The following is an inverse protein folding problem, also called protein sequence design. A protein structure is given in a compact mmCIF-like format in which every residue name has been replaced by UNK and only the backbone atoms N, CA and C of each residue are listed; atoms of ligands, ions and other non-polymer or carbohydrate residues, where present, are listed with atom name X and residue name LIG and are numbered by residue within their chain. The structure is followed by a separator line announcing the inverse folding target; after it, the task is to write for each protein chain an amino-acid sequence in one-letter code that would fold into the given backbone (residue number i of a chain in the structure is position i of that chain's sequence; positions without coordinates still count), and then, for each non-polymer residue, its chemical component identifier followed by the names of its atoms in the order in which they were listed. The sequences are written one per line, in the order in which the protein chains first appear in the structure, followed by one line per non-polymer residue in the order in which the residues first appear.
data_IF_744511635531
#
_entry.id   IF_744511635531
#
_cell.length_a   1.000
_cell.length_b   1.000
_cell.length_c   1.000
_cell.angle_alpha   90.00
_cell.angle_beta   90.00
_cell.angle_gamma   90.00
#
_symmetry.space_group_name_H-M   'P 1'
#
loop_
_entity.id
_entity.type
_entity.pdbx_description
1 polymer ?
#
# COMPACT_ATOMS: atom_id res chain seq x y z
N UNK A 1 29.60 0.83 5.96
CA UNK A 1 28.24 -0.31 6.23
C UNK A 1 27.40 -0.58 7.04
N UNK A 2 25.92 0.31 6.17
CA UNK A 2 25.24 0.19 7.33
C UNK A 2 24.28 -0.67 7.49
N UNK A 3 23.79 -0.92 9.02
CA UNK A 3 22.84 -2.19 9.16
C UNK A 3 21.79 -1.70 9.07
N UNK A 4 21.34 -2.76 8.13
CA UNK A 4 19.71 -2.53 7.22
C UNK A 4 18.96 -3.42 8.35
N UNK A 5 19.11 -3.67 9.54
CA UNK A 5 18.21 -4.28 10.44
C UNK A 5 17.23 -3.68 11.23
N UNK A 6 16.92 -2.13 10.41
CA UNK A 6 15.15 -1.47 10.34
C UNK A 6 14.20 -1.89 9.20
N UNK A 7 14.90 -2.35 7.89
CA UNK A 7 13.88 -2.94 6.71
C UNK A 7 13.29 -3.92 7.28
N UNK A 8 12.77 -4.22 8.18
CA UNK A 8 12.02 -6.12 8.42
C UNK A 8 11.37 -6.50 7.02
N UNK A 9 10.50 -5.97 6.52
CA UNK A 9 10.08 -6.47 5.01
C UNK A 9 10.43 -7.62 4.46
N UNK A 10 11.98 -7.79 4.37
CA UNK A 10 12.87 -8.44 3.52
C UNK A 10 12.94 -9.73 4.79
N UNK A 11 13.01 -9.70 6.16
CA UNK A 11 13.03 -10.23 6.91
C UNK A 11 12.24 -11.49 6.84
N UNK A 12 12.70 -12.75 6.60
CA UNK A 12 12.16 -14.58 6.76
C UNK A 12 11.48 -14.20 8.16
N UNK A 13 12.97 -13.82 9.24
CA UNK A 13 12.31 -14.10 10.70
C UNK A 13 11.95 -12.54 11.37
N UNK A 14 10.36 -12.28 11.40
CA UNK A 14 10.61 -11.13 12.02
C UNK A 14 8.97 -10.95 13.02
N UNK A 15 8.95 -10.33 13.95
CA UNK A 15 7.57 -10.58 14.86
C UNK A 15 6.09 -10.22 13.81
N UNK A 16 6.84 -9.13 12.36
CA UNK A 16 5.99 -8.52 11.85
C UNK A 16 5.61 -9.40 10.64
N UNK A 17 6.46 -10.35 10.31
CA UNK A 17 5.96 -11.29 9.07
C UNK A 17 4.77 -12.39 10.24
N UNK A 18 5.35 -12.87 11.15
CA UNK A 18 4.62 -13.81 12.00
C UNK A 18 2.84 -13.46 12.15
N UNK A 19 2.60 -11.58 12.66
CA UNK A 19 1.08 -11.17 12.91
C UNK A 19 0.58 -11.43 11.82
N UNK A 20 1.64 -10.80 10.43
CA UNK A 20 0.74 -10.73 8.83
C UNK A 20 0.34 -11.80 8.80
N UNK A 21 1.12 -12.90 8.98
CA UNK A 21 0.60 -14.59 8.29
C UNK A 21 -0.68 -14.92 9.14
N UNK A 22 -0.41 -14.20 10.53
CA UNK A 22 -1.90 -15.06 11.55
C UNK A 22 -3.02 -14.09 11.57
N UNK A 23 -2.81 -12.67 10.90
CA UNK A 23 -4.01 -11.92 10.14
C UNK A 23 -4.39 -12.72 9.09
N UNK A 24 -3.55 -12.87 8.38
CA UNK A 24 -4.47 -13.50 6.31
C UNK A 24 -4.87 -14.95 6.60
N UNK A 25 -4.54 -15.75 8.07
CA UNK A 25 -5.07 -16.69 8.09
C UNK A 25 -6.68 -16.68 9.21
N UNK A 26 -6.83 -15.97 9.51
CA UNK A 26 -7.78 -15.76 10.45
C UNK A 26 -9.03 -14.86 9.26
N UNK A 27 -8.30 -13.94 8.50
CA UNK A 27 -9.15 -13.07 8.19
C UNK A 27 -8.74 -13.12 6.25
N UNK A 28 -9.21 -14.27 5.83
CA UNK A 28 -8.79 -14.02 3.99
C UNK A 28 -9.33 -13.16 3.57
N UNK A 29 -8.50 -13.32 2.83
CA UNK A 29 -9.06 -11.73 1.34
C UNK A 29 -8.55 -10.26 2.43
N UNK A 30 -8.32 -9.98 3.48
CA UNK A 30 -8.35 -8.78 4.24
C UNK A 30 -7.04 -7.88 3.53
N UNK A 31 -7.10 -7.16 2.42
CA UNK A 31 -6.22 -6.20 2.48
C UNK A 31 -5.07 -5.48 3.19
N UNK A 32 -3.50 -5.69 2.81
CA UNK A 32 -2.77 -5.39 3.51
C UNK A 32 -2.51 -3.76 2.95
N UNK A 33 -1.78 -3.22 3.99
CA UNK A 33 -0.97 -1.88 3.28
C UNK A 33 0.18 -1.77 4.01
N UNK A 34 1.36 -1.56 3.31
CA UNK A 34 2.43 -1.30 3.97
C UNK A 34 2.97 -0.24 3.57
N UNK A 35 3.27 0.39 4.76
CA UNK A 35 4.03 2.05 4.29
C UNK A 35 4.93 2.28 4.96
N UNK A 36 6.32 2.60 3.97
CA UNK A 36 7.81 2.73 3.81
C UNK A 36 7.79 3.78 4.29
N UNK A 37 9.46 4.40 4.05
CA UNK A 37 9.96 6.30 3.67
C UNK A 37 11.40 5.65 2.63
N UNK A 38 11.26 6.75 1.62
CA UNK A 38 12.49 7.05 0.98
C UNK A 38 12.90 8.46 1.28
N UNK A 39 14.28 8.24 1.01
CA UNK A 39 15.07 9.48 0.82
C UNK A 39 14.72 10.40 -0.42
N UNK A 40 14.00 11.83 -0.12
CA UNK A 40 13.88 12.35 -1.66
C UNK A 40 14.54 12.58 -2.50
N UNK A 41 16.60 12.41 -2.21
CA UNK A 41 17.20 11.90 -3.78
C UNK A 41 17.03 10.88 -4.43
N UNK A 42 16.05 9.84 -3.79
CA UNK A 42 16.23 8.39 -4.10
C UNK A 42 15.16 8.72 -5.43
N UNK A 43 13.87 9.81 -5.07
CA UNK A 43 13.08 9.52 -6.43
C UNK A 43 12.86 11.37 -6.08
N UNK A 44 13.12 12.23 -6.89
CA UNK A 44 13.48 13.57 -6.73
C UNK A 44 11.96 14.20 -7.22
N UNK A 45 10.75 13.22 -7.93
CA UNK A 45 9.73 14.46 -8.45
C UNK A 45 8.90 13.09 -8.15
N UNK A 46 8.89 12.25 -6.88
CA UNK A 46 8.46 11.72 -6.59
C UNK A 46 7.71 12.05 -4.92
N UNK A 47 6.38 12.41 -4.79
CA UNK A 47 6.16 12.27 -3.18
C UNK A 47 5.58 10.92 -2.51
N UNK A 48 4.94 10.22 -3.63
CA UNK A 48 4.82 8.74 -3.15
C UNK A 48 4.77 7.84 -4.36
N UNK A 49 4.98 6.68 -4.05
CA UNK A 49 5.09 5.69 -4.64
C UNK A 49 3.96 4.32 -4.52
N UNK A 50 3.57 4.43 -5.37
CA UNK A 50 2.57 2.93 -4.61
C UNK A 50 2.54 1.43 -6.07
N UNK A 51 2.50 0.40 -5.52
CA UNK A 51 2.46 -0.73 -5.96
C UNK A 51 1.38 -1.64 -5.18
N UNK A 52 0.64 -2.40 -5.95
CA UNK A 52 -0.52 -3.29 -5.67
C UNK A 52 -0.53 -4.66 -6.18
N UNK A 53 -0.18 -6.01 -5.36
CA UNK A 53 -0.01 -7.53 -5.79
C UNK A 53 -1.36 -8.24 -5.07
N UNK A 54 -1.30 -9.27 -5.82
CA UNK A 54 -2.09 -10.33 -5.07
C UNK A 54 -3.75 -10.24 -5.65
N UNK A 55 -4.39 -11.14 -5.02
CA UNK A 55 -5.61 -11.29 -5.91
C UNK A 55 -6.60 -10.21 -5.34
N UNK A 56 -7.39 -9.54 -6.22
CA UNK A 56 -8.52 -8.50 -5.75
C UNK A 56 -7.54 -7.41 -5.35
N UNK A 57 -6.29 -6.91 -5.45
CA UNK A 57 -5.05 -5.71 -5.35
C UNK A 57 -6.08 -4.82 -6.84
N UNK A 58 -6.17 -3.81 -6.43
CA UNK A 58 -6.65 -2.76 -7.49
C UNK A 58 -5.99 -1.53 -7.06
N UNK A 59 -4.37 -1.53 -7.63
CA UNK A 59 -3.73 -0.05 -7.71
C UNK A 59 -4.58 1.38 -7.40
N UNK A 60 -5.55 1.71 -8.15
CA UNK A 60 -6.29 2.83 -8.48
C UNK A 60 -7.47 3.32 -7.65
N UNK A 61 -7.25 2.08 -6.80
CA UNK A 61 -8.32 2.23 -5.34
C UNK A 61 -7.37 3.09 -4.25
N UNK A 62 -5.74 3.02 -4.62
CA UNK A 62 -5.02 4.02 -3.72
C UNK A 62 -4.65 4.83 -4.45
N UNK A 63 -4.69 4.96 -5.61
CA UNK A 63 -3.47 5.96 -6.49
C UNK A 63 -4.67 7.44 -6.64
N UNK A 64 -6.38 7.06 -6.88
CA UNK A 64 -6.84 8.04 -7.32
C UNK A 64 -6.91 9.06 -5.93
N UNK A 65 -7.56 8.38 -4.51
CA UNK A 65 -7.38 9.36 -3.30
C UNK A 65 -6.18 9.83 -2.89
N UNK A 66 -5.18 8.99 -2.91
CA UNK A 66 -3.77 9.76 -2.90
C UNK A 66 -3.27 10.92 -3.95
N UNK A 67 -3.33 10.99 -5.03
CA UNK A 67 -3.13 11.60 -5.98
C UNK A 67 -4.32 13.27 -5.65
N UNK A 68 -5.35 12.86 -4.75
CA UNK A 68 -6.23 14.21 -4.78
C UNK A 68 -5.73 14.95 -3.48
N UNK A 69 -5.49 14.15 -2.73
CA UNK A 69 -4.59 14.74 -1.49
C UNK A 69 -3.45 15.42 -1.52
N UNK A 70 -2.48 14.54 -2.55
CA UNK A 70 -1.17 15.14 -2.37
C UNK A 70 -0.59 15.94 -3.19
N UNK A 71 -1.15 17.26 -3.32
CA UNK A 71 -1.03 17.99 -4.70
C UNK A 71 0.13 18.91 -4.57
N UNK A 72 1.61 18.49 -3.51
CA UNK A 72 2.54 19.11 -3.62
C UNK A 72 3.66 18.46 -3.95
N UNK A 73 3.62 17.14 -4.77
CA UNK A 73 3.90 16.19 -5.66
C UNK A 73 3.35 15.00 -6.34
N UNK A 74 4.09 14.58 -6.89
CA UNK A 74 3.78 13.23 -8.03
C UNK A 74 3.67 11.88 -6.86
N UNK A 75 2.25 11.40 -7.10
CA UNK A 75 2.34 9.99 -6.39
C UNK A 75 2.16 9.14 -7.93
N UNK A 76 3.31 8.24 -7.79
CA UNK A 76 3.32 7.22 -9.05
C UNK A 76 3.44 6.18 -8.85
N UNK A 77 2.80 5.40 -9.93
CA UNK A 77 2.41 3.79 -10.10
C UNK A 77 3.95 3.32 -10.22
N UNK A 78 4.21 2.08 -9.64
CA UNK A 78 5.08 0.92 -9.96
C UNK A 78 4.33 -0.23 -10.56
N UNK A 79 4.79 -0.77 -11.75
CA UNK A 79 5.73 -0.33 -12.54
C UNK A 79 6.18 0.69 -13.68
N UNK A 80 4.20 1.23 -13.60
CA UNK A 80 3.77 2.63 -14.60
C UNK A 80 4.63 3.79 -14.74
N UNK A 81 4.82 4.13 -14.33
CA UNK A 81 5.91 5.75 -13.94
C UNK A 81 6.81 5.33 -13.04
N UNK A 82 7.44 4.51 -12.60
CA UNK A 82 8.96 4.72 -11.76
C UNK A 82 9.54 3.23 -11.71
N UNK A 83 10.52 2.98 -12.23
CA UNK A 83 10.46 1.37 -12.69
C UNK A 83 11.66 0.76 -10.71
N UNK A 84 11.65 1.72 -9.69
CA UNK A 84 12.32 1.38 -9.01
C UNK A 84 11.17 1.55 -7.43
N UNK A 85 11.78 1.32 -6.26
CA UNK A 85 10.79 1.38 -4.63
C UNK A 85 9.31 0.76 -4.96
N UNK A 86 9.45 -0.09 -5.95
CA UNK A 86 8.37 -0.96 -6.09
C UNK A 86 8.09 -1.96 -5.01
N UNK A 87 8.89 -2.41 -3.95
CA UNK A 87 8.57 -3.44 -2.85
C UNK A 87 8.74 -4.78 -2.90
N UNK A 88 9.58 -5.25 -4.10
CA UNK A 88 9.22 -6.53 -4.96
C UNK A 88 9.97 -8.24 -4.48
N UNK A 89 10.91 -7.53 -3.72
CA UNK A 89 11.65 -8.33 -2.82
C UNK A 89 10.51 -8.82 -1.61
N UNK A 90 9.57 -7.77 -0.99
CA UNK A 90 8.80 -8.04 0.04
C UNK A 90 8.55 -9.71 0.76
N UNK A 91 8.67 -9.62 1.52
CA UNK A 91 8.48 -11.11 2.38
C UNK A 91 6.62 -10.91 2.67
N UNK A 92 6.36 -10.32 2.57
CA UNK A 92 5.00 -10.43 3.13
C UNK A 92 3.66 -10.00 2.15
N UNK A 93 4.53 -9.08 0.95
CA UNK A 93 3.60 -9.12 -0.51
C UNK A 93 3.41 -10.57 -0.78
N UNK A 94 4.25 -11.54 -0.56
CA UNK A 94 4.86 -12.35 -1.32
C UNK A 94 3.79 -13.49 -0.47
N UNK A 95 3.42 -13.16 0.95
CA UNK A 95 2.32 -14.38 1.56
C UNK A 95 1.18 -13.80 0.70
N UNK A 96 0.97 -12.34 0.81
CA UNK A 96 -0.45 -11.97 0.46
C UNK A 96 -0.82 -12.64 -0.59
N UNK A 97 0.17 -12.84 -1.98
CA UNK A 97 0.04 -13.35 -3.05
C UNK A 97 -0.22 -15.08 -2.88
N UNK A 98 0.17 -16.00 -1.96
CA UNK A 98 -0.51 -16.70 -1.81
C UNK A 98 -1.51 -17.11 -1.76
N UNK A 99 -1.80 -16.12 0.12
CA UNK A 99 -3.04 -16.78 0.45
C UNK A 99 -4.28 -15.76 -0.18
N UNK A 100 -3.85 -15.68 -1.89
CA UNK A 100 -5.10 -14.82 -2.45
C UNK A 100 -5.74 -13.43 -1.63
N UNK A 101 -4.71 -12.86 -1.09
CA UNK A 101 -5.22 -11.40 -0.06
C UNK A 101 -4.57 -10.00 -0.90
N UNK A 102 -5.23 -8.99 -1.19
CA UNK A 102 -4.58 -7.50 -1.43
C UNK A 102 -3.76 -7.35 -0.76
N UNK A 103 -2.83 -6.92 -1.70
CA UNK A 103 -1.03 -5.86 -0.63
C UNK A 103 -1.22 -4.73 -2.00
N UNK A 104 -0.57 -3.64 -0.79
CA UNK A 104 -0.33 -2.52 -1.21
C UNK A 104 0.79 -2.26 -0.42
N UNK A 105 1.98 -1.52 -1.36
CA UNK A 105 3.02 -1.21 -0.53
C UNK A 105 3.10 0.53 -0.99
N UNK A 106 3.25 1.22 -0.11
CA UNK A 106 3.30 2.76 -0.66
C UNK A 106 4.55 3.44 0.26
N UNK A 107 5.46 3.61 -0.74
CA UNK A 107 6.79 4.50 -0.06
C UNK A 107 6.55 5.94 -0.58
N UNK A 108 7.14 6.50 0.82
CA UNK A 108 7.00 7.98 0.97
C UNK A 108 7.95 8.40 1.22
N UNK A 109 8.39 9.97 0.70
CA UNK A 109 9.14 10.76 0.81
C UNK A 109 9.34 11.37 1.77
N UNK A 110 10.26 11.92 2.28
CA UNK A 110 10.91 12.21 3.63
C UNK A 110 10.22 14.18 3.43
N UNK A 111 10.46 14.56 2.66
CA UNK A 111 9.33 16.04 3.20
C UNK A 111 7.52 15.63 3.08
N UNK A 112 7.45 14.95 2.01
CA UNK A 112 6.02 14.21 2.73
C UNK A 112 5.21 13.69 4.01
N UNK A 113 6.82 12.73 4.28
CA UNK A 113 6.46 12.47 5.90
C UNK A 113 6.38 13.48 6.97
N UNK A 114 7.24 14.37 6.82
CA UNK A 114 7.56 15.56 7.76
C UNK A 114 6.30 16.43 7.24
N UNK A 115 5.91 17.09 6.83
CA UNK A 115 4.44 17.58 6.09
C UNK A 115 3.19 16.98 6.81
N UNK A 116 3.14 15.32 6.77
CA UNK A 116 1.89 14.70 7.73
C UNK A 116 2.34 14.57 9.27
N UNK A 117 3.49 15.13 9.72
CA UNK A 117 3.70 15.27 11.25
C UNK A 117 2.83 16.64 11.36
N UNK A 118 3.31 17.46 10.59
CA UNK A 118 3.19 19.13 11.54
C UNK A 118 1.70 19.66 10.81
N UNK A 119 1.29 19.15 9.84
CA UNK A 119 -0.52 18.98 8.93
C UNK A 119 -1.49 18.20 9.41
N UNK A 120 -2.00 18.29 10.53
CA UNK A 120 -3.31 17.65 11.07
C UNK A 120 -4.42 17.41 9.94
N UNK A 121 -4.71 18.31 9.37
CA UNK A 121 -5.34 18.38 8.11
C UNK A 121 -5.20 17.44 6.86
N UNK A 122 -3.86 17.56 6.53
CA UNK A 122 -3.10 17.08 5.45
C UNK A 122 -3.54 15.58 5.96
N UNK A 123 -2.81 14.88 7.20
CA UNK A 123 -2.66 13.33 7.67
C UNK A 123 -4.38 13.11 7.94
N UNK A 124 -5.13 13.64 8.18
CA UNK A 124 -6.48 13.39 8.63
C UNK A 124 -7.30 12.98 6.86
N UNK A 125 -7.12 14.03 6.05
CA UNK A 125 -7.29 13.37 4.23
C UNK A 125 -6.47 12.42 3.88
N UNK A 126 -5.08 12.22 4.32
CA UNK A 126 -3.92 11.38 4.10
C UNK A 126 -4.57 9.81 4.40
N UNK A 127 -4.64 9.93 5.65
CA UNK A 127 -5.52 8.52 6.00
C UNK A 127 -7.16 8.12 5.73
N UNK A 128 -7.48 9.09 5.24
CA UNK A 128 -9.14 8.70 4.82
C UNK A 128 -8.81 8.49 3.38
N UNK A 129 -7.57 8.42 2.48
CA UNK A 129 -7.14 7.95 1.49
C UNK A 129 -7.41 6.41 1.12
N UNK A 130 -7.36 5.69 2.15
CA UNK A 130 -7.19 4.32 2.13
C UNK A 130 -8.64 3.97 2.46
N UNK A 131 -9.08 4.46 3.11
CA UNK A 131 -10.85 3.56 3.15
C UNK A 131 -11.45 2.80 1.91
N UNK A 132 -10.96 3.19 0.99
CA UNK A 132 -11.51 2.16 -0.38
C UNK A 132 -10.82 1.20 -0.23
N UNK A 133 -10.27 0.58 0.66
CA UNK A 133 -9.09 -0.63 0.13
C UNK A 133 -10.17 -1.66 1.26
N UNK A 134 -10.46 -1.20 1.86
CA UNK A 134 -11.20 -2.48 3.01
C UNK A 134 -12.44 -2.88 2.35
N UNK A 135 -13.14 -2.32 1.43
CA UNK A 135 -14.81 -2.77 1.10
C UNK A 135 -14.69 -3.92 0.07
N UNK A 136 -13.91 -4.71 0.33
CA UNK A 136 -13.09 -6.17 -0.95
C UNK A 136 -13.76 -6.86 -0.54
N UNK A 137 -15.23 -7.38 -0.34
CA UNK A 137 -16.00 -8.54 -0.26
C UNK A 137 -17.47 -8.08 0.24
N UNK A 138 -18.36 -7.55 -0.83
CA UNK A 138 -19.55 -6.93 -0.61
C UNK A 138 -20.63 -6.11 -1.46
N UNK A 139 -20.40 -6.01 -2.36
CA UNK A 139 -21.09 -5.80 -3.74
C UNK A 139 -20.31 -6.59 -4.85
N UNK A 140 -20.74 -8.14 -4.92
CA UNK A 140 -21.70 -8.61 -5.91
C UNK A 140 -22.62 -8.56 -6.27
N UNK A 141 -22.92 -8.13 -7.39
CA UNK A 141 -24.92 -7.57 -7.55
C UNK A 141 -25.59 -8.82 -7.43
N UNK A 142 -26.52 -8.49 -6.65
CA UNK A 142 -27.87 -8.96 -6.55
C UNK A 142 -28.59 -8.05 -8.02
N UNK A 143 -28.11 -9.25 -9.22
CA UNK A 143 -29.05 -9.06 -10.14
C UNK A 143 -30.53 -9.41 -9.90
N UNK A 144 -31.70 -8.48 -10.12
CA UNK A 144 -33.19 -8.82 -10.04
C UNK A 144 -33.06 -9.94 -11.21
N UNK A 145 -32.84 -11.06 -11.12
CA UNK A 145 -33.31 -12.46 -12.13
C UNK A 145 -34.86 -11.81 -12.27
N UNK A 146 -34.99 -11.30 -13.92
CA UNK A 146 -36.22 -11.57 -14.15
C UNK A 146 -36.35 -12.52 -15.20
N UNK A 147 -37.71 -13.25 -14.76
CA UNK A 147 -38.10 -14.38 -15.54
C UNK A 147 -39.60 -14.10 -15.70
N UNK A 148 -40.35 -14.81 -16.62
CA UNK A 148 -41.70 -15.00 -16.64
C UNK A 148 -42.52 -15.75 -15.56
#
# INVERSE_FOLDING_TARGET
MTLAFADVAHAERSFFLSAHRALLQSFPGMPTVQLHGFQDSSAPDAAAIASAVGHGANLERLLAPLRAVVSDGKVLAYPADINKLGGATNVQARWSRQMGAPFYHLELSRALRDKLLTDEDLRRRFAAAFAGLAAGKGQEETRPGLSP
#
